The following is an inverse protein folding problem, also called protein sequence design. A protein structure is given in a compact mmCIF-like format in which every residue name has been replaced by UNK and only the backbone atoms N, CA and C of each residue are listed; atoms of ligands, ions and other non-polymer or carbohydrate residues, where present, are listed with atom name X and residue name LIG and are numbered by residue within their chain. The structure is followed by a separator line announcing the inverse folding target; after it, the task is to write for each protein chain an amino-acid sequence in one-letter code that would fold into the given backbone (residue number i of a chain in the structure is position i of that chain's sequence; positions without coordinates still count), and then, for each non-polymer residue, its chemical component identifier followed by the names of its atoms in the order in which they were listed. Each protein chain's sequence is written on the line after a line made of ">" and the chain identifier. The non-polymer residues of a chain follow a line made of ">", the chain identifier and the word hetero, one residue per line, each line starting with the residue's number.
data_IF_676009795442
#
_entry.id   IF_676009795442
#
_cell.length_a   1.000
_cell.length_b   1.000
_cell.length_c   1.000
_cell.angle_alpha   90.00
_cell.angle_beta   90.00
_cell.angle_gamma   90.00
#
_symmetry.space_group_name_H-M   'P 1'
#
loop_
_entity.id
_entity.type
_entity.pdbx_description
1 polymer ?
#
# COMPACT_ATOMS: atom_id res chain seq x y z
N UNK A 1 -17.62 6.75 -21.42
CA UNK A 1 -17.53 5.84 -20.28
C UNK A 1 -15.98 4.97 -19.86
N UNK A 2 -15.43 6.11 -18.83
CA UNK A 2 -14.51 6.41 -18.03
C UNK A 2 -14.64 5.22 -17.31
N UNK A 3 -13.91 3.93 -17.25
CA UNK A 3 -13.70 3.34 -16.35
C UNK A 3 -13.06 3.78 -15.19
N UNK A 4 -13.28 4.80 -13.46
CA UNK A 4 -12.64 5.01 -12.92
C UNK A 4 -11.64 3.56 -12.31
N UNK A 5 -10.40 3.81 -12.73
CA UNK A 5 -9.80 2.98 -11.57
C UNK A 5 -9.86 2.94 -10.27
N UNK A 6 -10.71 2.11 -9.57
CA UNK A 6 -10.79 1.65 -7.94
C UNK A 6 -10.16 0.85 -7.81
N UNK A 7 -8.98 1.32 -6.73
CA UNK A 7 -7.82 0.89 -6.07
C UNK A 7 -8.47 -0.26 -5.43
N UNK A 8 -9.80 0.27 -4.47
CA UNK A 8 -10.55 -0.26 -3.95
C UNK A 8 -10.88 -1.98 -4.30
N UNK A 9 -10.88 -1.75 -5.22
CA UNK A 9 -11.80 -3.49 -6.34
C UNK A 9 -10.64 -4.68 -6.22
N UNK A 10 -9.41 -4.50 -5.51
CA UNK A 10 -8.67 -5.35 -5.65
C UNK A 10 -8.83 -6.73 -4.33
N UNK A 11 -10.37 -7.01 -5.13
CA UNK A 11 -10.42 -8.87 -4.24
C UNK A 11 -10.58 -9.06 -3.07
N UNK A 12 -10.90 -8.42 -2.27
CA UNK A 12 -11.06 -8.39 -0.44
C UNK A 12 -11.85 -9.73 -0.11
N UNK A 13 -11.97 -10.40 -1.43
CA UNK A 13 -13.17 -11.81 -1.15
C UNK A 13 -12.74 -13.37 -1.27
N UNK A 14 -11.06 -13.62 -1.12
CA UNK A 14 -10.98 -14.76 -0.81
C UNK A 14 -10.06 -15.47 0.84
N UNK A 15 -10.22 -14.53 1.51
CA UNK A 15 -9.75 -14.76 3.34
C UNK A 15 -10.39 -14.02 3.90
N UNK A 16 -11.64 -13.14 3.97
CA UNK A 16 -12.24 -12.33 5.46
C UNK A 16 -13.32 -12.76 5.96
N UNK A 17 -13.61 -13.79 5.03
CA UNK A 17 -15.20 -14.25 5.96
C UNK A 17 -14.90 -15.37 7.13
N UNK A 18 -14.42 -13.96 8.10
CA UNK A 18 -14.76 -14.53 9.71
C UNK A 18 -14.62 -13.35 9.98
N UNK A 19 -15.76 -12.71 10.98
CA UNK A 19 -15.96 -12.17 11.91
C UNK A 19 -15.45 -10.95 12.73
N UNK A 20 -16.06 -9.65 12.28
CA UNK A 20 -15.79 -8.55 13.23
C UNK A 20 -17.01 -7.66 13.48
N UNK A 21 -17.51 -7.84 14.43
CA UNK A 21 -18.99 -7.88 15.23
C UNK A 21 -18.97 -6.03 15.26
N UNK A 22 -20.39 -5.82 14.98
CA UNK A 22 -21.35 -4.42 15.17
C UNK A 22 -20.61 -3.99 15.94
N UNK A 23 -20.59 -2.54 16.22
CA UNK A 23 -20.87 -1.33 17.21
C UNK A 23 -20.94 -0.40 16.22
N UNK A 24 -22.13 0.05 15.65
CA UNK A 24 -22.49 1.23 14.79
C UNK A 24 -23.26 2.46 15.92
N UNK A 25 -22.33 3.44 15.79
CA UNK A 25 -22.15 4.59 16.86
C UNK A 25 -22.91 6.22 15.61
N UNK A 26 -23.74 6.85 15.71
CA UNK A 26 -24.82 7.67 15.04
C UNK A 26 -24.04 8.33 13.81
N UNK A 27 -24.49 9.04 12.73
CA UNK A 27 -23.97 9.34 11.90
C UNK A 27 -24.60 11.11 12.02
N UNK A 28 -23.33 11.84 11.95
CA UNK A 28 -23.58 13.54 11.67
C UNK A 28 -22.82 13.51 10.27
N UNK A 29 -23.55 15.19 9.90
CA UNK A 29 -24.22 15.37 8.63
C UNK A 29 -22.76 15.79 8.13
N UNK A 30 -22.77 15.50 6.74
CA UNK A 30 -20.95 15.74 6.23
C UNK A 30 -21.35 17.13 5.29
N UNK A 31 -20.88 18.34 5.27
CA UNK A 31 -21.15 19.09 3.91
C UNK A 31 -20.50 18.59 2.74
N UNK A 32 -20.87 18.72 1.60
CA UNK A 32 -20.65 18.43 0.48
C UNK A 32 -19.92 19.35 -0.01
N UNK A 33 -19.17 20.21 0.26
CA UNK A 33 -18.21 20.94 -0.51
C UNK A 33 -16.96 21.16 -0.11
N UNK A 34 -15.83 20.29 0.73
CA UNK A 34 -15.13 21.11 1.37
C UNK A 34 -14.00 19.76 0.76
N UNK A 35 -13.08 20.03 0.16
CA UNK A 35 -12.04 18.62 -0.17
C UNK A 35 -11.44 18.13 -0.90
N UNK A 36 -11.15 18.65 -2.39
CA UNK A 36 -11.22 18.12 -3.39
C UNK A 36 -9.49 18.40 -3.56
N UNK A 37 -8.96 19.35 -2.86
CA UNK A 37 -7.45 19.46 -3.43
C UNK A 37 -6.16 19.07 -2.84
N UNK A 38 -6.85 18.07 -1.36
CA UNK A 38 -5.50 17.99 -0.65
C UNK A 38 -4.21 18.28 -0.17
N UNK A 39 -5.14 20.15 0.13
CA UNK A 39 -3.26 20.74 0.29
C UNK A 39 -4.49 21.40 1.54
N UNK A 40 -4.83 21.21 2.72
CA UNK A 40 -5.42 21.51 3.58
C UNK A 40 -4.54 21.04 5.18
N UNK A 41 -4.23 21.44 5.84
CA UNK A 41 -3.43 21.33 7.29
C UNK A 41 -4.50 19.99 7.87
N UNK A 42 -3.55 19.05 7.61
CA UNK A 42 -3.97 17.53 8.49
C UNK A 42 -3.83 18.25 10.24
N UNK A 43 -4.59 18.18 10.89
CA UNK A 43 -4.70 17.53 12.32
C UNK A 43 -3.75 16.79 13.00
N UNK A 44 -2.51 16.94 13.18
CA UNK A 44 -1.58 16.24 14.42
C UNK A 44 -2.35 15.89 15.07
N UNK A 45 -2.62 15.02 15.69
CA UNK A 45 -3.06 13.94 17.38
C UNK A 45 -4.68 14.30 17.11
N UNK A 46 -5.13 13.84 15.91
CA UNK A 46 -6.76 13.53 15.72
C UNK A 46 -7.13 12.24 16.30
N UNK A 47 -7.92 11.90 16.89
CA UNK A 47 -8.96 10.75 17.21
C UNK A 47 -8.62 9.73 16.49
N UNK A 48 -8.98 8.22 17.41
CA UNK A 48 -8.63 7.23 16.78
C UNK A 48 -9.51 7.26 15.22
N UNK A 49 -8.31 6.82 14.40
CA UNK A 49 -9.01 6.73 12.94
C UNK A 49 -9.72 5.02 13.23
N UNK A 50 -10.79 5.85 11.84
CA UNK A 50 -11.83 4.69 11.68
C UNK A 50 -11.26 4.18 10.04
N UNK A 51 -11.43 2.06 9.84
CA UNK A 51 -11.10 1.66 8.72
C UNK A 51 -11.73 2.33 7.53
N UNK A 52 -13.00 2.92 7.61
CA UNK A 52 -13.68 3.15 6.09
C UNK A 52 -13.13 4.59 5.57
N UNK A 53 -12.64 5.17 6.12
CA UNK A 53 -12.14 6.66 5.64
C UNK A 53 -10.60 6.37 5.49
N UNK A 54 -10.01 5.59 5.14
CA UNK A 54 -8.47 4.98 4.82
C UNK A 54 -9.04 5.39 3.60
N UNK A 55 -8.24 6.14 2.26
CA UNK A 55 -8.13 6.02 0.56
C UNK A 55 -6.98 5.86 0.47
N UNK A 56 -6.30 5.10 -0.93
CA UNK A 56 -5.06 5.44 -1.71
C UNK A 56 -4.75 6.56 -2.03
N UNK A 57 -5.67 7.49 -2.40
CA UNK A 57 -5.66 8.57 -3.03
C UNK A 57 -6.59 9.16 -2.36
N UNK A 58 -6.42 10.56 -1.63
CA UNK A 58 -7.23 11.90 -1.12
C UNK A 58 -7.78 11.52 -0.37
N UNK A 59 -7.28 10.77 0.90
CA UNK A 59 -7.37 10.25 1.82
C UNK A 59 -7.00 11.74 3.14
N UNK A 60 -8.41 11.60 4.13
CA UNK A 60 -7.95 12.66 4.82
C UNK A 60 -7.59 12.00 6.61
N UNK A 61 -7.89 10.96 6.86
CA UNK A 61 -7.57 10.18 7.73
C UNK A 61 -5.66 10.54 8.41
N UNK A 62 -5.47 10.93 9.12
CA UNK A 62 -4.17 10.59 10.01
C UNK A 62 -2.93 9.32 9.75
N UNK A 63 -2.13 9.59 8.34
CA UNK A 63 -0.95 9.02 7.93
C UNK A 63 -0.43 8.03 8.62
N UNK A 64 -0.04 9.03 10.26
CA UNK A 64 1.04 8.99 10.90
C UNK A 64 0.72 7.59 11.94
N UNK A 65 -0.91 7.34 11.66
CA UNK A 65 -1.12 5.78 12.39
C UNK A 65 -1.47 4.62 11.67
N UNK A 66 -0.44 3.78 12.02
CA UNK A 66 -0.42 2.60 10.93
C UNK A 66 -1.75 1.51 11.20
N UNK A 67 -2.21 1.31 12.37
CA UNK A 67 -3.18 0.89 12.56
C UNK A 67 -4.77 1.38 12.81
N UNK A 68 -5.65 0.91 12.34
CA UNK A 68 -6.30 -0.07 11.54
C UNK A 68 -5.66 -0.55 10.16
N UNK A 69 -5.35 -1.95 10.09
CA UNK A 69 -5.24 -1.56 8.36
C UNK A 69 -6.80 -1.71 7.52
N UNK A 70 -6.40 -0.87 6.62
CA UNK A 70 -7.41 -1.29 5.33
C UNK A 70 -7.44 -2.40 4.64
N UNK A 71 -6.11 -2.44 3.88
CA UNK A 71 -5.19 -2.74 2.54
C UNK A 71 -4.08 -4.00 3.24
N UNK A 72 -4.73 -4.85 3.38
CA UNK A 72 -4.52 -6.05 3.97
C UNK A 72 -3.42 -6.52 2.99
N UNK A 73 -3.22 -6.48 1.40
CA UNK A 73 -2.89 -6.56 0.82
C UNK A 73 -1.65 -6.00 0.42
N UNK A 74 -1.87 -4.61 0.96
CA UNK A 74 -0.35 -3.99 0.81
C UNK A 74 0.69 -4.60 1.99
N UNK A 75 0.28 -4.64 3.10
CA UNK A 75 0.98 -5.08 4.45
C UNK A 75 1.84 -6.53 4.54
N UNK A 76 0.88 -7.27 3.46
CA UNK A 76 1.49 -8.62 3.01
C UNK A 76 2.61 -8.74 2.05
N UNK A 77 2.23 -7.48 1.11
CA UNK A 77 3.46 -7.56 -0.10
C UNK A 77 4.21 -6.79 0.97
N UNK A 78 4.39 -6.31 1.57
CA UNK A 78 5.45 -5.09 2.52
C UNK A 78 6.59 -6.49 3.06
N UNK A 79 5.57 -7.81 4.21
CA UNK A 79 6.02 -8.53 4.73
C UNK A 79 6.90 -9.26 3.73
N UNK A 80 6.30 -9.90 2.19
CA UNK A 80 6.98 -10.52 1.97
C UNK A 80 8.32 -9.77 0.90
N UNK A 81 8.14 -8.25 1.07
CA UNK A 81 9.73 -7.79 0.99
C UNK A 81 10.65 -8.16 1.93
N UNK A 82 10.26 -7.85 2.57
CA UNK A 82 10.79 -8.01 4.19
C UNK A 82 12.14 -9.12 3.97
N UNK A 83 11.31 -9.98 3.87
CA UNK A 83 11.43 -11.26 3.79
C UNK A 83 12.79 -12.07 2.60
N UNK A 84 12.36 -11.19 1.60
CA UNK A 84 13.12 -11.51 0.06
C UNK A 84 14.35 -10.20 0.03
N UNK A 85 14.61 -9.88 1.51
CA UNK A 85 16.24 -8.75 1.63
C UNK A 85 17.27 -9.40 0.74
N UNK A 86 18.11 -9.13 0.01
CA UNK A 86 19.24 -9.49 -0.74
C UNK A 86 19.86 -7.96 -1.03
N UNK A 87 21.44 -7.97 -0.93
CA UNK A 87 22.33 -7.34 -1.23
C UNK A 87 23.01 -7.74 -2.66
N UNK A 88 23.04 -7.01 -3.77
CA UNK A 88 23.92 -7.01 -4.53
C UNK A 88 25.50 -7.96 -4.89
N UNK A 89 26.31 -7.46 -3.51
CA UNK A 89 27.52 -7.86 -3.58
C UNK A 89 27.72 -9.45 -2.82
N UNK A 90 26.06 -10.30 -2.24
CA UNK A 90 26.01 -11.58 -2.19
C UNK A 90 26.48 -12.50 -3.17
N UNK A 91 26.63 -11.91 -4.84
CA UNK A 91 26.54 -12.71 -5.96
C UNK A 91 27.85 -12.30 -6.42
N UNK A 92 28.50 -13.53 -6.60
CA UNK A 92 29.72 -13.36 -7.26
C UNK A 92 29.93 -13.06 -8.69
N UNK A 93 30.55 -12.20 -9.14
CA UNK A 93 30.83 -11.60 -10.36
C UNK A 93 31.96 -12.16 -11.11
N UNK A 94 32.91 -13.02 -10.82
CA UNK A 94 33.91 -13.03 -11.25
C UNK A 94 34.04 -14.14 -12.32
N UNK A 95 32.81 -14.98 -12.87
CA UNK A 95 32.84 -16.05 -13.80
C UNK A 95 31.90 -15.32 -15.19
N UNK A 96 30.80 -14.10 -14.64
CA UNK A 96 30.32 -13.26 -15.61
C UNK A 96 31.48 -12.05 -15.82
N UNK A 97 32.95 -11.77 -15.11
CA UNK A 97 33.55 -10.86 -15.43
C UNK A 97 34.40 -11.30 -16.29
N UNK A 98 35.07 -12.93 -16.11
CA UNK A 98 35.97 -13.90 -16.84
C UNK A 98 35.35 -13.56 -18.12
N UNK A 99 33.76 -14.27 -18.22
CA UNK A 99 33.02 -14.38 -19.83
C UNK A 99 33.12 -12.79 -20.66
N UNK A 100 32.46 -11.55 -19.82
CA UNK A 100 32.67 -10.12 -20.48
C UNK A 100 34.10 -10.04 -20.81
N UNK A 101 35.25 -10.79 -20.63
CA UNK A 101 36.73 -10.29 -21.31
C UNK A 101 36.85 -10.86 -22.12
N UNK A 102 36.10 -12.32 -22.57
CA UNK A 102 36.52 -13.46 -23.91
C UNK A 102 36.35 -12.77 -24.77
N UNK A 103 36.94 -12.40 -25.41
CA UNK A 103 36.76 -11.90 -27.26
C UNK A 103 35.78 -12.69 -27.89
N UNK A 104 35.91 -14.36 -27.25
CA UNK A 104 34.34 -15.31 -28.04
C UNK A 104 33.52 -15.81 -27.37
N UNK A 105 33.65 -14.81 -25.77
CA UNK A 105 32.64 -15.52 -24.88
C UNK A 105 31.16 -14.88 -24.92
N UNK A 106 30.81 -13.72 -25.84
CA UNK A 106 29.70 -13.58 -26.35
C UNK A 106 29.41 -13.59 -27.82
N UNK A 107 28.37 -14.14 -28.42
CA UNK A 107 27.74 -13.84 -29.51
C UNK A 107 27.15 -12.36 -30.25
N UNK A 108 27.88 -12.04 -31.12
CA UNK A 108 27.04 -10.43 -31.17
C UNK A 108 25.32 -10.61 -31.48
#
# INVERSE_FOLDING_TARGET
>A
MTARLSWDDYDNDRIAQKKYDENVAPKESIDENSGATGLEELSMGAARIRVDDKRIINCRADLNQLVPFKYKWAWDKYIAACANHWMPNEINMAADIALWKDPHGLTE
#
